data_IF_696980262571
#
_entry.id   IF_696980262571
#
_cell.length_a   1.000
_cell.length_b   1.000
_cell.length_c   1.000
_cell.angle_alpha   90.00
_cell.angle_beta   90.00
_cell.angle_gamma   90.00
#
_symmetry.space_group_name_H-M   'P 1'
#
loop_
_entity.id
_entity.type
_entity.pdbx_description
1 polymer ?
#
# COMPACT_ATOMS: atom_id res chain seq x y z
N UNK A 1 33.15 47.55 -59.50
CA UNK A 1 34.00 47.65 -60.54
C UNK A 1 35.45 47.40 -60.28
N UNK A 2 35.88 46.19 -60.63
CA UNK A 2 37.09 45.85 -61.45
C UNK A 2 38.28 46.18 -60.01
N UNK A 3 38.85 44.81 -59.90
CA UNK A 3 39.88 43.69 -60.82
C UNK A 3 39.50 42.64 -60.26
N UNK A 4 39.13 41.39 -60.94
CA UNK A 4 39.88 40.23 -61.88
C UNK A 4 41.80 39.66 -60.98
N UNK A 5 41.34 38.61 -61.39
CA UNK A 5 42.73 37.42 -61.86
C UNK A 5 43.64 37.58 -61.12
N UNK A 6 44.38 36.37 -60.89
CA UNK A 6 44.11 35.08 -61.33
C UNK A 6 45.12 33.93 -60.62
N UNK A 7 44.65 32.82 -60.46
CA UNK A 7 45.51 31.48 -60.60
C UNK A 7 46.81 31.40 -60.19
N UNK A 8 47.66 29.95 -59.65
CA UNK A 8 46.98 28.59 -59.20
C UNK A 8 48.03 27.79 -58.86
N UNK A 9 48.13 27.17 -57.67
CA UNK A 9 48.67 25.51 -57.53
C UNK A 9 48.92 25.34 -56.27
N UNK A 10 47.71 24.47 -55.84
CA UNK A 10 47.50 22.66 -55.59
C UNK A 10 48.95 22.84 -54.54
N UNK A 11 48.14 21.84 -53.47
CA UNK A 11 48.91 20.84 -52.44
C UNK A 11 48.25 20.70 -51.51
N UNK A 12 47.47 19.66 -51.08
CA UNK A 12 47.22 19.32 -50.42
C UNK A 12 47.44 18.68 -49.15
N UNK A 13 46.74 18.39 -47.80
CA UNK A 13 46.41 18.03 -46.50
C UNK A 13 47.09 18.58 -45.21
N UNK A 14 45.35 19.20 -44.44
CA UNK A 14 45.48 18.95 -43.05
C UNK A 14 46.17 20.33 -42.34
N UNK A 15 45.35 20.76 -41.15
CA UNK A 15 45.86 20.77 -39.91
C UNK A 15 44.83 20.03 -38.79
N UNK A 16 44.81 19.59 -38.47
CA UNK A 16 44.79 19.52 -36.36
C UNK A 16 43.60 20.33 -36.05
N UNK A 17 42.58 19.71 -35.73
CA UNK A 17 41.89 20.25 -34.14
C UNK A 17 41.69 19.37 -33.34
N UNK A 18 42.20 20.07 -32.01
CA UNK A 18 41.97 19.85 -30.51
C UNK A 18 40.55 18.92 -30.24
N UNK A 19 41.41 17.96 -29.87
CA UNK A 19 40.21 16.88 -28.28
C UNK A 19 39.68 17.52 -27.54
N UNK A 20 38.46 17.74 -27.18
CA UNK A 20 38.05 17.95 -25.90
C UNK A 20 37.35 16.48 -25.75
N UNK A 21 37.35 15.64 -24.19
CA UNK A 21 36.49 14.43 -24.20
C UNK A 21 35.58 14.83 -23.63
N UNK A 22 34.64 14.23 -24.18
CA UNK A 22 32.85 14.41 -24.06
C UNK A 22 32.46 13.16 -23.27
N UNK A 23 32.56 14.04 -22.18
CA UNK A 23 32.01 13.01 -20.38
C UNK A 23 31.07 12.68 -21.19
N UNK A 24 30.38 11.73 -21.06
CA UNK A 24 29.11 10.78 -21.26
C UNK A 24 28.36 10.90 -19.93
N UNK A 25 27.78 11.77 -20.18
CA UNK A 25 26.17 12.02 -19.45
C UNK A 25 24.92 11.11 -19.98
N UNK A 26 25.15 9.54 -19.54
CA UNK A 26 24.78 8.73 -19.20
C UNK A 26 22.90 9.22 -18.74
N UNK A 27 21.93 10.30 -19.69
CA UNK A 27 21.13 10.10 -19.46
C UNK A 27 20.08 8.97 -18.93
N UNK A 28 20.12 8.64 -17.55
CA UNK A 28 19.06 7.70 -17.10
C UNK A 28 17.71 8.11 -18.07
N UNK A 29 17.52 7.24 -19.18
CA UNK A 29 15.96 7.59 -19.81
C UNK A 29 15.14 6.23 -18.24
N UNK A 30 14.56 6.92 -17.64
CA UNK A 30 13.61 6.45 -16.49
C UNK A 30 12.48 5.67 -17.60
N UNK A 31 12.31 4.95 -18.23
CA UNK A 31 11.50 4.47 -19.08
C UNK A 31 10.58 4.52 -18.07
N UNK A 32 8.88 5.13 -18.50
CA UNK A 32 7.40 5.43 -18.10
C UNK A 32 7.33 3.70 -18.35
N UNK A 33 7.07 3.13 -17.54
CA UNK A 33 6.48 1.81 -17.13
C UNK A 33 4.83 1.96 -17.85
N UNK A 34 3.94 2.07 -18.27
CA UNK A 34 2.77 2.07 -18.52
C UNK A 34 2.17 1.06 -17.46
N UNK A 35 1.65 1.09 -16.30
CA UNK A 35 0.75 0.22 -15.43
C UNK A 35 -0.45 0.09 -15.52
N UNK A 36 -1.08 -0.88 -15.73
CA UNK A 36 -2.57 -1.10 -16.28
C UNK A 36 -3.32 -1.30 -14.79
N UNK A 37 -4.27 -0.73 -14.51
CA UNK A 37 -5.50 -1.28 -13.62
C UNK A 37 -6.36 -1.70 -14.41
N UNK A 38 -7.03 -2.67 -13.32
CA UNK A 38 -7.93 -3.97 -14.11
C UNK A 38 -9.74 -3.57 -12.65
N UNK A 39 -10.36 -3.44 -13.03
CA UNK A 39 -11.54 -3.36 -11.73
C UNK A 39 -12.05 -4.99 -12.11
N UNK A 40 -12.09 -5.12 -10.72
CA UNK A 40 -12.44 -6.40 -10.64
C UNK A 40 -13.82 -6.33 -9.85
N UNK A 41 -14.22 -5.28 -8.76
CA UNK A 41 -15.26 -5.33 -8.44
C UNK A 41 -15.39 -3.26 -8.01
N UNK A 42 -17.00 -3.18 -6.82
CA UNK A 42 -16.62 -1.98 -6.52
C UNK A 42 -15.43 -1.37 -5.27
N UNK A 43 -15.03 -2.68 -4.77
CA UNK A 43 -14.01 -2.33 -3.74
C UNK A 43 -12.51 -2.71 -4.07
N UNK A 44 -12.66 -3.97 -5.34
CA UNK A 44 -11.13 -3.93 -5.98
C UNK A 44 -10.71 -3.69 -7.36
N UNK A 45 -9.29 -3.45 -7.25
CA UNK A 45 -9.49 -2.94 -8.41
C UNK A 45 -7.44 -3.63 -8.61
N UNK A 46 -7.30 -4.01 -9.62
CA UNK A 46 -5.65 -4.78 -9.84
C UNK A 46 -4.86 -4.07 -10.39
N UNK A 47 -3.23 -3.93 -9.98
CA UNK A 47 -2.46 -3.34 -10.19
C UNK A 47 -1.54 -3.88 -11.01
N UNK A 48 -0.94 -4.19 -12.23
CA UNK A 48 0.01 -4.75 -12.60
C UNK A 48 0.90 -3.68 -13.27
N UNK A 49 2.13 -4.82 -13.35
CA UNK A 49 3.05 -3.88 -14.55
C UNK A 49 3.23 -5.31 -15.80
N UNK A 50 2.61 -5.91 -15.96
CA UNK A 50 2.27 -7.17 -16.90
C UNK A 50 1.34 -6.27 -18.71
N UNK A 51 1.97 -6.38 -19.79
CA UNK A 51 1.54 -5.79 -20.80
C UNK A 51 0.06 -6.26 -20.93
N UNK A 52 -0.15 -7.50 -20.35
CA UNK A 52 -1.13 -8.97 -20.82
C UNK A 52 -2.29 -8.55 -20.54
N UNK A 53 -3.27 -8.42 -21.72
CA UNK A 53 -4.69 -7.85 -21.72
C UNK A 53 -5.29 -8.48 -20.40
N UNK A 54 -6.11 -8.43 -18.84
CA UNK A 54 -6.80 -8.53 -18.90
C UNK A 54 -8.88 -8.46 -18.84
N UNK A 55 -9.21 -9.35 -18.87
CA UNK A 55 -10.59 -9.09 -19.24
C UNK A 55 -11.21 -8.30 -18.30
N UNK A 56 -12.16 -7.51 -18.54
CA UNK A 56 -13.15 -6.31 -16.86
C UNK A 56 -13.60 -7.56 -16.31
N UNK A 57 -14.01 -7.52 -15.26
CA UNK A 57 -14.80 -8.34 -14.10
C UNK A 57 -14.01 -9.80 -14.01
N UNK A 58 -12.75 -9.63 -14.49
CA UNK A 58 -12.74 -11.16 -13.93
C UNK A 58 -11.83 -11.35 -12.63
N UNK A 59 -12.26 -12.15 -12.07
CA UNK A 59 -11.44 -12.52 -10.64
C UNK A 59 -10.17 -13.81 -10.63
N UNK A 60 -10.34 -14.29 -11.93
CA UNK A 60 -9.21 -15.21 -12.34
C UNK A 60 -8.13 -14.52 -13.43
N UNK A 61 -7.15 -13.67 -12.15
CA UNK A 61 -6.00 -12.85 -13.42
C UNK A 61 -5.02 -13.73 -12.95
N UNK A 62 -4.70 -14.53 -12.38
CA UNK A 62 -3.06 -15.09 -12.19
C UNK A 62 -2.67 -16.32 -13.06
N UNK A 63 -3.97 -16.65 -13.48
CA UNK A 63 -3.94 -17.82 -14.55
C UNK A 63 -3.65 -17.55 -16.04
N UNK A 64 -3.98 -16.07 -16.20
CA UNK A 64 -3.60 -15.42 -17.63
C UNK A 64 -2.15 -14.83 -17.79
N UNK A 65 -1.96 -14.31 -16.54
CA UNK A 65 -0.57 -13.67 -16.24
C UNK A 65 1.01 -14.76 -16.29
N UNK A 66 0.33 -15.64 -16.52
CA UNK A 66 1.22 -17.06 -17.06
C UNK A 66 2.85 -17.22 -16.00
N UNK A 67 2.44 -17.10 -14.43
CA UNK A 67 4.01 -17.13 -13.93
C UNK A 67 3.57 -17.72 -12.28
N UNK A 68 4.71 -18.76 -12.61
CA UNK A 68 4.39 -19.11 -11.12
C UNK A 68 5.13 -18.08 -9.71
N UNK A 69 4.83 -18.20 -9.15
CA UNK A 69 5.19 -16.88 -7.91
C UNK A 69 5.05 -15.42 -7.92
N UNK A 70 3.79 -15.11 -8.52
CA UNK A 70 3.79 -13.73 -8.07
C UNK A 70 3.61 -12.79 -7.01
N UNK A 71 4.45 -11.84 -6.37
CA UNK A 71 4.63 -11.06 -4.98
C UNK A 71 3.24 -10.33 -5.17
N UNK A 72 2.32 -10.37 -4.06
CA UNK A 72 1.46 -9.54 -3.90
C UNK A 72 1.09 -8.30 -2.82
N UNK A 73 0.89 -7.17 -3.14
CA UNK A 73 0.62 -6.21 -1.73
C UNK A 73 -1.00 -6.13 -2.24
N UNK A 74 -1.32 -6.41 -0.60
CA UNK A 74 -3.03 -5.80 -0.30
C UNK A 74 -2.84 -4.75 0.18
N UNK A 75 -3.32 -3.65 0.02
CA UNK A 75 -3.20 -2.30 -0.28
C UNK A 75 -4.29 -1.86 -0.16
N UNK A 76 -4.82 -2.15 1.44
CA UNK A 76 -6.46 -1.68 1.95
C UNK A 76 -6.08 -0.18 2.52
N UNK A 77 -6.90 0.69 1.77
CA UNK A 77 -6.70 2.09 1.11
C UNK A 77 -7.68 3.12 2.34
N UNK A 78 -7.06 4.10 2.79
CA UNK A 78 -7.84 4.66 3.94
C UNK A 78 -9.29 5.27 3.45
N UNK A 79 -10.20 6.19 4.06
CA UNK A 79 -11.46 6.53 3.83
C UNK A 79 -11.44 7.54 2.75
N UNK A 80 -12.37 7.48 1.84
CA UNK A 80 -12.07 8.56 0.98
C UNK A 80 -11.08 9.22 -0.17
N UNK A 81 -10.30 8.26 -0.11
CA UNK A 81 -8.48 8.13 -1.21
C UNK A 81 -8.95 8.56 -2.23
N UNK A 82 -8.58 9.16 -2.49
CA UNK A 82 -8.14 9.97 -3.92
C UNK A 82 -7.59 9.32 -5.22
N UNK A 83 -8.08 8.20 -5.91
CA UNK A 83 -7.27 7.63 -7.12
C UNK A 83 -6.09 7.83 -7.57
N UNK A 84 -5.46 9.46 -7.54
CA UNK A 84 -4.68 9.88 -7.78
C UNK A 84 -3.48 9.98 -6.91
N UNK A 85 -3.62 9.68 -5.33
CA UNK A 85 -2.97 9.23 -4.64
C UNK A 85 -2.75 7.70 -4.32
N UNK A 86 -3.87 6.90 -4.22
CA UNK A 86 -3.28 5.45 -4.36
C UNK A 86 -2.40 5.05 -5.93
N UNK A 87 -2.65 5.74 -6.77
CA UNK A 87 -1.73 5.49 -7.71
C UNK A 87 -0.14 5.06 -7.82
N UNK A 88 0.23 6.28 -6.79
CA UNK A 88 1.41 6.53 -6.24
C UNK A 88 1.84 5.35 -5.52
N UNK A 89 1.03 4.52 -4.53
CA UNK A 89 1.73 3.24 -3.59
C UNK A 89 1.56 2.21 -4.82
N UNK A 90 0.95 2.30 -5.55
CA UNK A 90 0.47 0.94 -6.60
C UNK A 90 1.80 1.34 -7.69
N UNK A 91 2.35 1.96 -8.18
CA UNK A 91 3.21 2.66 -9.11
C UNK A 91 4.62 2.03 -7.48
N UNK A 92 4.88 2.28 -6.48
CA UNK A 92 5.81 1.34 -5.54
C UNK A 92 6.06 0.26 -5.44
N UNK A 93 4.97 -0.27 -5.65
CA UNK A 93 5.28 -1.45 -5.42
C UNK A 93 5.18 -2.62 -6.94
N UNK A 94 4.67 -1.71 -7.83
CA UNK A 94 4.80 -2.63 -9.61
C UNK A 94 6.24 -1.87 -9.96
N UNK A 95 6.83 -0.44 -9.41
CA UNK A 95 8.20 -0.31 -10.30
C UNK A 95 9.05 -1.55 -9.45
N UNK A 96 8.62 -2.42 -8.25
CA UNK A 96 9.12 -3.51 -7.50
C UNK A 96 8.98 -4.62 -8.05
N UNK A 97 7.75 -4.84 -9.07
CA UNK A 97 7.98 -6.43 -9.82
C UNK A 97 6.22 -6.96 -8.92
N UNK A 98 5.92 -5.77 -8.24
CA UNK A 98 4.94 -6.36 -7.04
C UNK A 98 3.81 -6.39 -7.34
N UNK A 99 3.13 -6.99 -7.60
CA UNK A 99 0.95 -6.81 -8.20
C UNK A 99 0.93 -6.29 -7.28
N UNK A 100 0.05 -5.56 -7.10
CA UNK A 100 -0.99 -5.06 -6.08
C UNK A 100 -2.96 -4.75 -6.21
N UNK A 101 -3.46 -5.47 -5.51
CA UNK A 101 -4.54 -5.27 -4.90
C UNK A 101 -5.52 -4.50 -4.30
N UNK A 102 -6.03 -3.68 -4.78
CA UNK A 102 -6.01 -2.24 -4.42
C UNK A 102 -7.75 -2.41 -3.64
N UNK A 103 -7.95 -2.50 -2.08
CA UNK A 103 -9.04 -2.67 -1.50
C UNK A 103 -9.24 -0.91 -0.84
N UNK A 104 -10.73 -0.79 -1.66
CA UNK A 104 -11.03 0.50 -1.41
C UNK A 104 -12.75 0.41 -0.29
N UNK A 105 -13.17 0.52 0.57
CA UNK A 105 -14.18 0.69 0.84
C UNK A 105 -14.89 2.18 1.35
N UNK A 106 -15.77 2.91 1.26
CA UNK A 106 -16.46 4.18 1.37
C UNK A 106 -17.11 4.24 3.04
N UNK A 107 -17.61 4.94 3.72
CA UNK A 107 -17.76 5.36 4.68
C UNK A 107 -19.47 4.40 5.07
N UNK A 108 -20.54 4.80 4.12
CA UNK A 108 -20.78 3.88 4.27
C UNK A 108 -21.32 2.59 4.60
N UNK A 109 -19.99 1.85 4.17
CA UNK A 109 -19.85 0.74 3.81
C UNK A 109 -19.28 -0.20 5.30
N UNK A 110 -17.98 0.95 6.14
CA UNK A 110 -17.77 0.86 7.51
C UNK A 110 -18.89 0.82 8.27
N UNK A 111 -20.29 1.80 8.53
CA UNK A 111 -21.23 1.90 8.79
C UNK A 111 -22.33 1.02 8.91
N UNK A 112 -21.70 -0.29 7.65
CA UNK A 112 -22.66 -1.19 7.39
C UNK A 112 -22.10 -2.68 7.97
N UNK A 113 -21.42 -2.90 8.84
CA UNK A 113 -20.53 -4.12 8.44
C UNK A 113 -20.77 -5.20 7.28
N UNK A 114 -22.20 -5.80 8.04
CA UNK A 114 -22.65 -7.10 7.05
C UNK A 114 -23.08 -6.80 5.55
N UNK A 115 -23.43 -5.05 5.14
CA UNK A 115 -23.32 -5.38 4.03
C UNK A 115 -22.39 -4.56 3.25
N UNK A 116 -20.92 -3.97 3.88
CA UNK A 116 -20.26 -3.19 3.46
C UNK A 116 -18.72 -3.85 3.39
N UNK A 117 -18.30 -3.42 4.73
CA UNK A 117 -16.67 -4.03 4.75
C UNK A 117 -16.42 -5.51 4.78
N UNK A 118 -17.80 -6.29 5.20
CA UNK A 118 -17.62 -7.84 5.23
C UNK A 118 -17.93 -8.36 3.79
N UNK A 119 -18.70 -7.91 2.96
CA UNK A 119 -19.03 -7.79 1.50
C UNK A 119 -17.30 -7.61 0.94
N UNK A 120 -16.85 -6.35 0.75
CA UNK A 120 -15.52 -6.10 0.35
C UNK A 120 -14.42 -7.25 1.08
N UNK A 121 -14.26 -7.58 2.60
CA UNK A 121 -13.13 -8.93 2.67
C UNK A 121 -13.77 -9.98 1.99
N UNK A 122 -15.01 -9.92 1.80
CA UNK A 122 -15.49 -11.72 0.80
C UNK A 122 -15.16 -11.72 0.11
N UNK A 123 -14.95 -10.45 -1.10
CA UNK A 123 -14.21 -10.16 -2.04
C UNK A 123 -13.04 -10.82 -2.24
N UNK A 124 -12.29 -10.11 -1.34
CA UNK A 124 -10.96 -10.08 -1.37
C UNK A 124 -10.53 -11.21 -1.34
N UNK A 125 -10.85 -12.30 -0.38
CA UNK A 125 -11.17 -13.47 0.08
C UNK A 125 -11.17 -14.29 -1.49
N UNK A 126 -12.66 -14.40 -2.06
CA UNK A 126 -12.65 -14.43 -3.40
C UNK A 126 -11.69 -14.76 -4.05
N UNK A 127 -11.18 -13.28 -4.37
CA UNK A 127 -9.70 -13.19 -5.30
C UNK A 127 -9.12 -13.90 -4.84
N UNK A 128 -8.67 -13.85 -3.42
CA UNK A 128 -7.16 -14.61 -3.54
C UNK A 128 -6.82 -16.18 -3.69
N UNK A 129 -8.38 -16.92 -3.26
CA UNK A 129 -8.68 -18.02 -3.90
C UNK A 129 -8.42 -18.36 -5.22
N UNK A 130 -9.28 -17.64 -5.98
CA UNK A 130 -9.09 -17.33 -7.45
C UNK A 130 -7.69 -17.55 -7.75
N UNK A 131 -6.85 -16.92 -7.26
CA UNK A 131 -5.40 -16.52 -7.71
C UNK A 131 -4.32 -17.20 -6.66
N UNK A 132 -4.22 -18.42 -6.86
CA UNK A 132 -3.34 -19.05 -5.95
C UNK A 132 -1.75 -18.31 -6.50
N UNK A 133 -1.39 -18.49 -7.16
CA UNK A 133 0.05 -18.03 -7.90
C UNK A 133 0.46 -16.85 -7.17
N UNK A 134 -0.48 -16.11 -6.75
CA UNK A 134 0.35 -14.69 -5.67
C UNK A 134 0.38 -15.02 -4.51
N UNK A 135 1.86 -15.47 -4.32
CA UNK A 135 2.52 -15.76 -3.44
C UNK A 135 4.20 -15.17 -3.63
N UNK A 136 4.94 -14.83 -2.77
CA UNK A 136 4.29 -14.33 -1.30
C UNK A 136 3.41 -13.02 -1.43
N UNK A 137 2.95 -12.96 -0.37
CA UNK A 137 1.85 -11.56 0.04
C UNK A 137 2.11 -10.58 1.42
N UNK A 138 1.89 -9.69 0.79
CA UNK A 138 2.25 -8.34 1.86
C UNK A 138 0.98 -7.79 2.23
N UNK A 139 0.55 -7.29 3.45
CA UNK A 139 -0.50 -6.27 3.83
C UNK A 139 0.14 -5.07 3.81
N UNK A 140 -0.63 -4.37 3.19
CA UNK A 140 -0.40 -2.74 3.12
C UNK A 140 -1.49 -1.79 3.75
N UNK A 141 -2.04 -1.83 4.91
CA UNK A 141 -3.04 -1.36 5.60
C UNK A 141 -2.98 0.42 5.92
N UNK A 142 -3.77 1.36 5.70
CA UNK A 142 -3.38 2.94 5.50
C UNK A 142 -4.92 2.89 6.79
N UNK A 143 -4.67 3.80 8.10
CA UNK A 143 -5.82 4.12 8.71
C UNK A 143 -6.96 2.62 8.58
N UNK A 144 -8.05 3.22 8.41
CA UNK A 144 -9.56 2.24 8.91
C UNK A 144 -9.36 0.76 7.76
N UNK A 145 -8.11 0.82 7.01
CA UNK A 145 -7.40 -0.37 6.34
C UNK A 145 -7.53 -1.69 7.29
N UNK A 146 -6.75 -1.47 8.43
CA UNK A 146 -6.74 -1.79 9.41
C UNK A 146 -8.00 -2.82 10.13
N UNK A 147 -8.73 -1.94 9.83
CA UNK A 147 -10.28 -2.59 10.24
C UNK A 147 -10.75 -4.11 9.09
N UNK A 148 -10.72 -2.92 7.92
CA UNK A 148 -10.68 -4.03 7.00
C UNK A 148 -10.21 -5.29 6.61
N UNK A 149 -8.88 -5.16 6.80
CA UNK A 149 -8.01 -6.38 6.68
C UNK A 149 -8.64 -7.37 8.13
N UNK A 150 -8.64 -6.88 9.14
CA UNK A 150 -9.34 -7.68 10.15
C UNK A 150 -10.44 -8.80 10.29
N UNK A 151 -11.53 -7.34 9.29
CA UNK A 151 -12.94 -8.10 8.90
C UNK A 151 -12.46 -9.48 7.79
N UNK A 152 -11.34 -9.21 7.26
CA UNK A 152 -10.97 -10.31 6.52
C UNK A 152 -10.10 -11.94 7.16
N UNK A 153 -9.24 -11.54 7.82
CA UNK A 153 -9.11 -12.48 8.89
C UNK A 153 -10.05 -13.15 9.93
N UNK A 154 -11.26 -11.97 10.38
CA UNK A 154 -12.19 -12.64 10.75
C UNK A 154 -12.82 -14.22 10.37
N UNK A 155 -12.88 -14.06 8.89
CA UNK A 155 -13.49 -15.36 7.81
C UNK A 155 -12.38 -16.01 7.89
N UNK A 156 -11.44 -16.01 8.00
CA UNK A 156 -10.19 -16.72 7.82
C UNK A 156 -10.68 -17.66 8.93
N UNK A 157 -10.11 -17.44 10.29
CA UNK A 157 -10.68 -17.75 11.31
C UNK A 157 -11.80 -18.68 11.27
N UNK A 158 -13.27 -17.71 10.84
CA UNK A 158 -14.08 -18.53 11.69
C UNK A 158 -14.39 -20.01 10.32
N UNK A 159 -13.73 -19.84 9.48
CA UNK A 159 -14.07 -21.60 8.62
C UNK A 159 -12.49 -21.16 7.63
N UNK A 160 -10.94 -21.99 8.94
CA UNK A 160 -10.00 -22.52 9.03
C UNK A 160 -9.75 -23.52 7.75
N UNK A 161 -10.37 -24.25 7.89
CA UNK A 161 -10.58 -25.41 6.97
C UNK A 161 -10.28 -25.27 5.38
N UNK A 162 -11.24 -24.15 5.08
CA UNK A 162 -11.05 -23.35 3.58
C UNK A 162 -10.30 -22.50 3.18
N UNK A 163 -9.98 -21.51 4.33
CA UNK A 163 -8.91 -20.92 3.97
C UNK A 163 -7.56 -20.95 4.78
N UNK A 164 -7.18 -21.31 5.69
CA UNK A 164 -6.17 -21.28 6.39
C UNK A 164 -4.95 -20.81 5.68
N UNK A 165 -4.75 -22.06 4.56
CA UNK A 165 -4.07 -22.13 3.84
C UNK A 165 -3.32 -20.87 2.99
N UNK A 166 -3.95 -19.67 3.45
CA UNK A 166 -3.95 -18.77 2.67
C UNK A 166 -2.53 -17.53 3.60
N UNK A 167 -2.45 -18.12 4.87
CA UNK A 167 -1.70 -17.65 5.62
C UNK A 167 -0.77 -17.73 5.59
N UNK A 168 -0.49 -18.96 5.71
CA UNK A 168 1.34 -19.15 5.30
C UNK A 168 1.87 -18.65 3.55
N UNK A 169 0.40 -17.73 2.71
CA UNK A 169 1.13 -16.76 1.51
C UNK A 169 1.87 -15.76 2.25
N UNK A 170 1.02 -15.17 3.61
CA UNK A 170 1.73 -13.49 3.90
C UNK A 170 3.03 -13.79 4.10
N UNK A 171 4.12 -13.09 4.12
CA UNK A 171 5.22 -13.03 4.42
C UNK A 171 5.70 -11.46 5.38
N UNK A 172 5.04 -10.00 5.43
CA UNK A 172 5.07 -9.19 5.80
C UNK A 172 3.31 -8.66 6.22
N UNK A 173 3.38 -7.63 7.30
CA UNK A 173 2.76 -6.48 7.11
C UNK A 173 3.19 -4.95 7.36
N UNK A 174 2.09 -4.61 6.64
CA UNK A 174 2.81 -2.43 6.96
C UNK A 174 1.56 -1.83 7.49
N UNK A 175 1.53 -1.11 8.51
CA UNK A 175 0.24 -0.10 9.09
C UNK A 175 0.64 1.10 8.74
N UNK A 176 0.21 1.72 8.07
CA UNK A 176 0.12 3.29 7.85
C UNK A 176 -0.72 3.66 8.30
N UNK A 177 -0.23 4.84 10.04
CA UNK A 177 -1.35 5.39 10.55
C UNK A 177 -2.66 4.10 10.80
N UNK A 178 -2.33 3.43 11.29
CA UNK A 178 -3.29 2.57 11.66
C UNK A 178 -4.62 2.65 12.61
N UNK A 179 -5.77 2.09 12.61
CA UNK A 179 -7.00 3.02 13.33
C UNK A 179 -7.56 1.85 14.38
N UNK A 180 -7.93 1.72 15.64
CA UNK A 180 -8.29 0.86 16.21
C UNK A 180 -9.49 1.32 16.81
N UNK A 181 -10.96 0.50 17.23
CA UNK A 181 -11.79 0.91 16.98
C UNK A 181 -12.10 1.74 18.69
N UNK A 182 -11.17 1.84 19.60
CA UNK A 182 -10.90 2.54 20.72
C UNK A 182 -10.85 4.06 19.76
N UNK A 183 -10.01 4.35 18.87
CA UNK A 183 -9.37 5.85 18.96
C UNK A 183 -10.56 6.31 18.03
N UNK A 184 -11.62 6.04 17.22
CA UNK A 184 -12.49 6.77 16.16
C UNK A 184 -13.26 7.55 16.76
N UNK A 185 -13.95 7.65 18.19
CA UNK A 185 -14.60 8.49 18.53
C UNK A 185 -14.20 10.17 18.83
N UNK A 186 -12.59 9.79 19.05
CA UNK A 186 -11.81 11.11 19.29
C UNK A 186 -11.18 11.48 18.38
N UNK A 187 -10.59 10.27 17.64
CA UNK A 187 -9.26 10.84 16.77
C UNK A 187 -10.40 11.29 15.22
N UNK A 188 -11.50 10.57 15.37
CA UNK A 188 -12.17 10.68 13.89
C UNK A 188 -13.07 12.77 13.69
N UNK A 189 -13.30 13.03 14.83
CA UNK A 189 -14.05 14.19 14.63
C UNK A 189 -12.87 15.44 14.79
N UNK A 190 -11.69 14.80 14.87
CA UNK A 190 -10.65 16.38 14.73
C UNK A 190 -9.59 16.10 13.71
N UNK A 191 -9.96 15.60 12.74
CA UNK A 191 -9.46 15.07 11.99
C UNK A 191 -10.41 15.54 10.63
N UNK A 192 -11.71 16.11 10.95
CA UNK A 192 -12.81 16.54 9.42
C UNK A 192 -12.57 17.78 9.62
N UNK A 193 -13.18 18.21 11.29
CA UNK A 193 -13.15 20.06 11.15
C UNK A 193 -12.10 19.94 12.39
N UNK A 194 -12.04 21.41 12.41
CA UNK A 194 -11.25 22.67 13.51
C UNK A 194 -12.42 22.94 14.90
N UNK A 195 -13.40 22.49 14.23
CA UNK A 195 -14.86 23.35 14.60
C UNK A 195 -15.04 22.30 16.01
N UNK A 196 -15.08 22.88 17.23
CA UNK A 196 -15.17 22.56 18.08
C UNK A 196 -16.59 21.59 18.67
N UNK A 197 -17.42 22.61 18.36
CA UNK A 197 -18.94 21.99 18.30
C UNK A 197 -19.28 20.95 17.36
N UNK A 198 -18.84 21.34 16.12
CA UNK A 198 -18.92 20.26 15.32
C UNK A 198 -18.51 19.08 15.78
N UNK A 199 -17.00 18.89 16.40
CA UNK A 199 -16.51 17.52 16.89
C UNK A 199 -17.28 17.05 17.93
N UNK A 200 -17.78 17.86 18.97
CA UNK A 200 -18.23 17.53 19.99
C UNK A 200 -19.52 16.45 19.72
N UNK A 201 -20.11 16.92 18.73
CA UNK A 201 -21.66 16.97 17.95
C UNK A 201 -21.07 15.04 17.44
N UNK A 202 -20.09 15.46 16.49
CA UNK A 202 -19.87 14.06 15.72
C UNK A 202 -19.05 12.58 16.90
N UNK A 203 -18.74 13.32 17.70
CA UNK A 203 -18.43 12.02 19.38
C UNK A 203 -19.35 11.44 19.81
N UNK A 204 -20.17 12.58 20.24
CA UNK A 204 -21.32 11.98 20.65
C UNK A 204 -22.44 10.96 19.73
N UNK A 205 -22.65 11.74 18.29
CA UNK A 205 -23.16 10.71 17.28
C UNK A 205 -22.44 9.40 17.36
N UNK A 206 -21.25 9.08 16.91
CA UNK A 206 -20.19 8.07 17.06
C UNK A 206 -20.14 6.88 18.38
N UNK A 207 -20.40 7.46 19.59
CA UNK A 207 -20.67 6.83 20.82
C UNK A 207 -21.94 6.86 20.69
N UNK A 208 -22.96 7.34 20.47
CA UNK A 208 -24.11 7.33 20.48
C UNK A 208 -24.63 5.86 19.52
N UNK A 209 -23.83 6.07 18.14
CA UNK A 209 -23.85 4.69 16.55
C UNK A 209 -23.43 3.28 17.78
N UNK A 210 -22.34 3.76 18.21
CA UNK A 210 -21.42 2.25 18.57
C UNK A 210 -22.14 1.41 19.82
N UNK A 211 -23.03 2.49 20.65
CA UNK A 211 -23.79 2.03 21.56
C UNK A 211 -25.23 1.38 21.17
N UNK A 212 -25.37 1.98 20.68
CA UNK A 212 -27.05 1.38 19.83
C UNK A 212 -27.10 0.67 19.04
N UNK A 213 -26.21 0.53 17.89
CA UNK A 213 -25.97 -0.50 16.85
C UNK A 213 -25.31 -1.69 17.37
N UNK A 214 -25.23 -2.01 18.43
CA UNK A 214 -23.95 -2.67 19.03
C UNK A 214 -24.54 -4.11 18.19
N UNK A 215 -25.40 -4.64 18.56
CA UNK A 215 -26.03 -5.80 17.43
C UNK A 215 -25.85 -6.47 16.12
N UNK A 216 -25.93 -4.98 14.96
CA UNK A 216 -25.75 -4.92 13.99
C UNK A 216 -24.60 -4.32 13.15
N UNK A 217 -23.68 -3.84 14.30
CA UNK A 217 -21.99 -2.39 13.71
C UNK A 217 -21.23 -3.32 14.83
N UNK A 218 -21.35 -2.82 15.67
CA UNK A 218 -20.30 -2.37 16.72
C UNK A 218 -19.59 -3.86 17.70
N UNK A 219 -20.53 -5.40 17.69
CA UNK A 219 -20.22 -6.61 17.80
C UNK A 219 -19.26 -6.80 16.64
N UNK A 220 -19.41 -6.14 15.37
CA UNK A 220 -18.00 -6.54 14.13
C UNK A 220 -16.93 -5.80 14.48
N UNK A 221 -17.08 -4.46 14.68
CA UNK A 221 -15.60 -3.61 14.90
C UNK A 221 -15.14 -4.45 16.16
N UNK A 222 -15.61 -4.65 17.37
CA UNK A 222 -15.02 -5.07 18.42
C UNK A 222 -14.38 -6.76 18.05
N UNK A 223 -14.92 -7.63 17.43
CA UNK A 223 -14.46 -9.03 16.55
C UNK A 223 -13.61 -8.71 15.73
N UNK A 224 -13.07 -7.49 14.60
CA UNK A 224 -12.70 -7.75 14.03
C UNK A 224 -10.96 -6.69 15.08
N UNK A 225 -11.29 -5.83 15.84
CA UNK A 225 -10.21 -5.40 17.04
C UNK A 225 -9.65 -6.55 17.83
N UNK A 226 -10.10 -7.76 17.94
CA UNK A 226 -9.77 -8.76 18.66
C UNK A 226 -8.67 -9.55 17.82
N UNK A 227 -9.06 -9.43 16.34
CA UNK A 227 -7.96 -10.09 15.55
C UNK A 227 -7.01 -9.30 15.02
N UNK A 228 -6.98 -8.45 15.07
CA UNK A 228 -6.09 -7.43 14.77
C UNK A 228 -4.89 -7.42 16.08
N UNK A 229 -5.15 -7.47 17.52
CA UNK A 229 -4.62 -7.67 18.24
C UNK A 229 -4.17 -9.00 18.53
N UNK A 230 -4.82 -10.09 18.29
CA UNK A 230 -4.09 -12.02 18.20
C UNK A 230 -3.01 -11.57 16.90
N UNK A 231 -3.15 -10.95 15.69
CA UNK A 231 -1.98 -10.82 15.11
C UNK A 231 -1.62 -12.28 14.43
N UNK A 232 -2.97 -13.03 14.07
CA UNK A 232 -2.72 -14.79 13.86
C UNK A 232 -2.04 -14.99 12.66
N UNK A 233 -1.23 -14.11 11.95
CA UNK A 233 -0.64 -14.17 10.46
C UNK A 233 0.92 -14.51 11.00
N UNK A 234 0.89 -13.72 12.31
CA UNK A 234 2.72 -14.23 13.22
C UNK A 234 3.77 -13.87 11.83
N UNK A 235 3.41 -12.88 11.24
CA UNK A 235 4.61 -12.27 10.22
C UNK A 235 5.01 -11.06 10.49
N UNK A 236 6.54 -10.83 10.49
CA UNK A 236 6.86 -9.44 10.63
C UNK A 236 6.33 -8.07 10.11
N UNK A 237 6.43 -7.37 11.28
CA UNK A 237 4.87 -6.44 10.73
C UNK A 237 6.03 -4.84 10.87
N UNK A 238 5.68 -3.51 10.05
CA UNK A 238 6.26 -2.66 10.03
C UNK A 238 4.99 -1.23 10.63
N UNK A 239 5.27 -1.08 11.26
CA UNK A 239 4.49 -0.06 12.09
C UNK A 239 4.42 1.42 11.83
N UNK A 240 3.82 2.11 11.11
CA UNK A 240 4.49 3.37 10.83
C UNK A 240 2.85 4.83 11.45
N UNK A 241 3.75 5.57 12.24
CA UNK A 241 2.77 6.68 12.57
C UNK A 241 3.88 8.11 12.57
N UNK A 242 3.20 8.72 13.04
CA UNK A 242 3.21 10.51 13.03
C UNK A 242 3.77 10.99 14.45
N UNK A 243 4.36 12.25 14.98
CA UNK A 243 4.09 12.61 16.21
C UNK A 243 3.13 13.62 16.27
N UNK A 244 2.94 14.44 15.23
CA UNK A 244 1.69 15.28 15.55
C UNK A 244 0.14 14.47 14.91
N UNK A 245 0.13 12.94 14.47
CA UNK A 245 -0.95 12.55 14.05
C UNK A 245 -2.10 12.36 15.19
N UNK A 246 -3.41 13.12 15.62
CA UNK A 246 -3.94 13.05 16.07
C UNK A 246 -4.85 11.95 16.29
N UNK A 247 -5.18 11.19 15.22
CA UNK A 247 -6.09 10.07 15.10
C UNK A 247 -5.13 8.57 15.36
N UNK A 248 -4.25 8.79 14.59
CA UNK A 248 -2.83 7.14 14.98
C UNK A 248 -2.01 7.68 15.94
N UNK A 249 -2.30 7.91 16.64
CA UNK A 249 -1.01 8.30 17.70
C UNK A 249 -0.18 7.02 18.03
N UNK A 250 0.78 8.07 18.69
CA UNK A 250 2.08 6.61 18.79
C UNK A 250 1.91 5.85 19.78
N UNK A 251 1.22 6.88 20.51
CA UNK A 251 0.78 5.66 22.34
C UNK A 251 -0.27 4.79 21.62
N UNK A 252 -1.23 5.17 21.18
CA UNK A 252 -2.31 4.11 20.28
C UNK A 252 -1.80 2.63 19.90
N UNK A 253 -0.44 2.90 18.68
CA UNK A 253 0.37 2.30 17.87
C UNK A 253 0.92 1.25 18.96
N UNK A 254 1.06 1.83 19.87
CA UNK A 254 2.40 0.98 20.91
C UNK A 254 1.20 0.05 21.56
N UNK A 255 0.06 0.19 21.67
CA UNK A 255 -1.00 -1.04 22.60
C UNK A 255 -1.31 -1.85 21.61
N UNK A 256 -0.94 -2.00 20.20
CA UNK A 256 -1.06 -3.38 19.55
C UNK A 256 0.11 -3.77 18.99
N UNK A 257 1.15 -3.12 18.61
CA UNK A 257 2.38 -3.98 18.46
C UNK A 257 3.27 -4.43 19.71
N UNK A 258 3.33 -3.92 20.71
CA UNK A 258 3.44 -4.14 22.04
C UNK A 258 3.25 -5.77 22.55
N UNK A 259 1.37 -5.48 22.20
CA UNK A 259 1.15 -7.05 22.14
C UNK A 259 1.64 -8.59 20.98
N UNK A 260 2.33 -7.68 19.98
CA UNK A 260 3.27 -8.73 19.55
C UNK A 260 4.26 -8.79 19.60
N UNK A 261 5.51 -7.70 19.93
CA UNK A 261 6.77 -7.97 20.08
C UNK A 261 6.09 -9.20 21.23
N UNK A 262 5.22 -9.13 22.68
CA UNK A 262 5.08 -10.04 23.86
C UNK A 262 5.00 -11.14 23.08
N UNK A 263 4.45 -11.93 21.82
CA UNK A 263 4.50 -12.94 21.42
C UNK A 263 5.67 -13.53 20.49
N UNK A 264 6.67 -12.85 20.90
CA UNK A 264 7.80 -13.01 19.51
C UNK A 264 7.41 -12.43 18.09
N UNK A 265 6.75 -11.56 17.65
CA UNK A 265 6.31 -11.27 16.52
C UNK A 265 7.32 -10.20 16.31
N UNK A 266 8.35 -10.17 15.01
CA UNK A 266 9.23 -9.22 14.89
C UNK A 266 8.17 -7.82 14.22
N UNK A 267 8.53 -6.98 14.91
CA UNK A 267 8.14 -5.42 14.90
C UNK A 267 9.26 -4.44 14.62
N UNK A 268 8.89 -3.61 13.60
CA UNK A 268 9.59 -2.09 13.15
C UNK A 268 8.62 -1.16 12.78
N UNK A 269 9.23 0.33 13.38
CA UNK A 269 8.37 0.89 13.92
C UNK A 269 9.30 2.30 13.75
N UNK A 270 8.24 2.70 12.92
CA UNK A 270 8.58 4.29 12.22
C UNK A 270 7.84 5.47 12.43
N UNK A 271 8.46 6.99 13.28
CA UNK A 271 7.94 7.39 13.19
C UNK A 271 8.17 9.03 12.70
N UNK A 272 7.29 9.27 11.99
CA UNK A 272 7.49 10.43 11.02
C UNK A 272 7.43 11.92 11.87
N UNK A 273 8.34 12.53 11.85
CA UNK A 273 7.88 14.07 12.17
C UNK A 273 6.87 15.12 11.12
N UNK A 274 5.94 15.79 11.73
CA UNK A 274 5.60 16.59 11.44
C UNK A 274 4.24 16.23 10.30
N UNK A 275 3.59 14.97 9.82
CA UNK A 275 3.17 14.30 8.95
C UNK A 275 1.61 14.10 9.06
N UNK A 276 0.73 14.76 8.78
CA UNK A 276 -1.09 14.54 9.05
C UNK A 276 -1.15 12.82 8.48
N UNK A 277 -2.40 12.80 9.02
CA UNK A 277 -2.91 11.52 9.35
C UNK A 277 -2.69 10.86 7.49
N UNK A 278 -2.72 9.67 7.28
CA UNK A 278 -1.84 9.32 6.09
C UNK A 278 -1.21 9.27 5.03
N UNK A 279 -0.44 10.70 5.76
CA UNK A 279 -0.17 11.67 4.19
C UNK A 279 1.67 11.26 4.63
N UNK A 280 2.06 10.57 5.38
CA UNK A 280 3.49 10.63 5.26
C UNK A 280 4.55 10.24 3.96
N UNK A 281 3.67 9.18 2.65
CA UNK A 281 4.41 9.31 1.54
C UNK A 281 4.47 10.83 1.01
N UNK A 282 3.47 11.64 1.20
CA UNK A 282 2.69 12.69 0.35
C UNK A 282 4.42 13.86 1.02
N UNK A 283 4.95 13.82 1.98
CA UNK A 283 4.92 15.07 3.02
C UNK A 283 6.86 14.36 3.27
N UNK A 284 6.63 13.03 3.10
CA UNK A 284 8.06 12.51 3.24
C UNK A 284 8.55 11.55 2.79
N UNK A 285 8.36 11.54 1.51
CA UNK A 285 8.17 10.60 0.23
C UNK A 285 9.43 9.53 0.42
N UNK A 286 10.88 10.10 0.00
CA UNK A 286 11.81 9.33 0.07
C UNK A 286 12.10 8.64 1.52
N UNK A 287 12.03 9.38 2.56
CA UNK A 287 12.17 8.69 3.58
C UNK A 287 11.13 7.63 3.38
N UNK A 288 9.97 7.53 3.35
CA UNK A 288 8.88 7.06 3.55
C UNK A 288 9.30 5.39 1.97
N UNK A 289 9.69 5.37 1.15
CA UNK A 289 9.80 4.47 0.47
C UNK A 289 11.31 3.77 0.29
N UNK A 290 12.66 4.69 1.28
CA UNK A 290 13.71 4.06 1.76
C UNK A 290 13.29 2.62 3.14
N UNK A 291 12.31 3.09 4.16
CA UNK A 291 11.70 2.93 5.16
C UNK A 291 11.54 1.46 4.26
N UNK A 292 9.61 0.81 3.82
CA UNK A 292 9.57 0.43 3.25
C UNK A 292 10.27 -0.75 2.45
N UNK A 293 10.87 -0.31 1.60
CA UNK A 293 12.05 -0.91 0.64
C UNK A 293 12.93 -1.84 1.54
N UNK A 294 13.59 -1.29 2.95
CA UNK A 294 14.45 -2.26 3.47
C UNK A 294 13.35 -3.52 4.22
N UNK A 295 11.99 -2.95 4.45
CA UNK A 295 11.58 -3.86 5.34
C UNK A 295 10.79 -5.03 4.31
N UNK A 296 11.08 -4.67 2.97
CA UNK A 296 10.33 -5.12 1.98
C UNK A 296 11.90 -6.36 1.96
N UNK A 297 13.10 -5.80 1.49
CA UNK A 297 14.21 -6.40 1.90
C UNK A 297 14.14 -7.86 2.55
N UNK A 298 13.75 -7.05 3.85
CA UNK A 298 14.37 -8.12 4.95
C UNK A 298 12.88 -8.86 5.79
N UNK A 299 11.84 -9.42 4.44
CA UNK A 299 11.34 -10.21 4.35
C UNK A 299 11.56 -10.80 3.39
N UNK A 300 12.18 -10.91 2.63
CA UNK A 300 12.49 -11.56 1.98
C UNK A 300 11.48 -11.46 0.19
N UNK A 301 10.66 -10.22 0.35
CA UNK A 301 9.83 -10.22 -0.05
C UNK A 301 10.28 -9.56 -2.25
N UNK A 302 12.21 -8.11 -1.80
CA UNK A 302 12.62 -7.88 -2.83
C UNK A 302 14.47 -8.52 -2.15
N UNK A 303 14.62 -8.65 -3.13
CA UNK A 303 16.28 -9.00 -3.11
C UNK A 303 16.66 -7.67 -2.58
N UNK A 304 18.29 -7.98 -1.95
CA UNK A 304 19.08 -6.80 -1.28
C UNK A 304 19.32 -6.03 -2.89
N UNK A 305 19.78 -4.61 -2.30
CA UNK A 305 19.95 -3.28 -3.08
C UNK A 305 21.41 -3.94 -4.17
N UNK A 306 22.49 -4.51 -3.71
CA UNK A 306 23.55 -5.11 -4.20
C UNK A 306 23.46 -6.07 -4.81
N UNK A 307 22.53 -6.84 -4.83
CA UNK A 307 22.01 -8.13 -6.22
C UNK A 307 20.94 -7.00 -6.85
N UNK A 308 20.50 -6.42 -6.58
CA UNK A 308 19.27 -5.51 -8.19
C UNK A 308 20.21 -4.41 -8.69
N UNK A 309 21.34 -4.05 -8.24
CA UNK A 309 22.16 -3.29 -9.27
C UNK A 309 23.47 -4.33 -10.50
N UNK A 310 22.96 -5.55 -10.42
CA UNK A 310 23.46 -6.80 -11.05
C UNK A 310 22.32 -7.35 -12.29
N UNK A 311 21.13 -7.27 -12.21
CA UNK A 311 20.12 -7.64 -12.65
C UNK A 311 19.46 -6.81 -13.48
N UNK A 312 20.34 -5.18 -13.93
CA UNK A 312 19.82 -4.25 -14.97
C UNK A 312 20.80 -4.29 -16.10
#
# INVERSE_FOLDING_TARGET
MTFKNVFLQVGLQSPLTRTLPASSVAAALTFIRDFHSYKVSKHLEFFTSSDIPIPKDTMQIASLLSTKNRPLTLLFCWLMAKDRHIKKYADFYNNHGIDVLRIKVTPFDVLRPTKGAQVAANEVLDFLLANPSHTPMLVHGLSVGAYLFSELMVKVKNDMDSHGHLLSRFIGQIWDSGVDLQGIPEGLPTSITSNVALQNSMRKYLEWYLKIKYKTSTIHYERASAIIHENFIHTPSLVMFSDNDPISTPAMNATIYRKWEAKNIPVYTKCFKGSPHVSHYMVHRKEYEDVITAFLERIGMLEPAAQRATSV
#
